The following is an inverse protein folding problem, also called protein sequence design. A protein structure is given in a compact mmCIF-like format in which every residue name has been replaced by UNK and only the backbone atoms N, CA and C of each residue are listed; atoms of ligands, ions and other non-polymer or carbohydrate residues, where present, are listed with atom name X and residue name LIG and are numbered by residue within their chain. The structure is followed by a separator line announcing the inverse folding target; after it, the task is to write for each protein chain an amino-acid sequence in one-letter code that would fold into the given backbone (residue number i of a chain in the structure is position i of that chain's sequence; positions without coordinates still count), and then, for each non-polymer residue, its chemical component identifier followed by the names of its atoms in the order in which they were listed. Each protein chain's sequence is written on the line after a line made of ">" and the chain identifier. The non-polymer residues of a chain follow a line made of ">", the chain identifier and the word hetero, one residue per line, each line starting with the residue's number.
data_IF_336531548959
#
_entry.id   IF_336531548959
#
_cell.length_a   1.000
_cell.length_b   1.000
_cell.length_c   1.000
_cell.angle_alpha   90.00
_cell.angle_beta   90.00
_cell.angle_gamma   90.00
#
_symmetry.space_group_name_H-M   'P 1'
#
loop_
_entity.id
_entity.type
_entity.pdbx_description
1 polymer ?
#
# COMPACT_ATOMS: atom_id res chain seq x y z
N UNK A 1 5.79 16.24 30.47
CA UNK A 1 5.68 15.06 29.49
C UNK A 1 4.17 14.51 29.78
N UNK A 2 3.21 14.25 28.78
CA UNK A 2 1.66 13.72 29.13
C UNK A 2 1.72 12.36 30.20
N UNK A 3 2.43 11.46 30.46
CA UNK A 3 1.73 10.51 31.46
C UNK A 3 3.09 10.29 32.20
N UNK A 4 3.55 11.61 32.93
CA UNK A 4 4.91 11.74 34.03
C UNK A 4 5.85 12.65 34.02
N UNK A 5 7.09 12.36 34.79
CA UNK A 5 8.50 12.91 34.48
C UNK A 5 9.60 12.13 33.43
N UNK A 6 10.11 12.19 33.13
CA UNK A 6 10.87 11.77 32.23
C UNK A 6 11.81 12.36 31.58
N UNK A 7 12.97 11.99 30.99
CA UNK A 7 14.09 12.73 30.42
C UNK A 7 14.10 12.14 28.87
N UNK A 8 14.11 13.37 27.73
CA UNK A 8 14.53 12.61 26.41
C UNK A 8 15.70 12.10 26.14
N UNK A 9 16.25 11.20 25.52
CA UNK A 9 17.52 10.63 24.88
C UNK A 9 18.13 12.49 24.01
N UNK A 10 19.06 12.10 24.69
CA UNK A 10 20.12 13.10 23.44
C UNK A 10 20.66 12.70 22.61
N UNK A 11 19.85 12.18 21.37
CA UNK A 11 20.55 11.39 20.08
C UNK A 11 21.70 12.44 19.54
N UNK A 12 22.50 13.74 19.67
CA UNK A 12 23.54 13.85 19.46
C UNK A 12 24.64 13.33 20.61
N UNK A 13 24.52 12.91 21.49
CA UNK A 13 25.44 12.17 22.39
C UNK A 13 25.62 10.80 22.31
N UNK A 14 26.65 10.18 21.61
CA UNK A 14 26.87 9.03 21.50
C UNK A 14 27.20 8.45 22.33
N UNK A 15 27.01 8.08 23.63
CA UNK A 15 26.62 7.39 24.52
C UNK A 15 25.30 7.23 25.40
N UNK A 16 24.37 8.26 25.08
CA UNK A 16 23.13 8.04 24.92
C UNK A 16 22.61 6.90 23.92
N UNK A 17 23.05 7.51 22.58
CA UNK A 17 22.79 7.12 21.44
C UNK A 17 23.15 5.07 21.71
N UNK A 18 24.40 4.59 22.00
CA UNK A 18 24.84 3.72 22.52
C UNK A 18 24.14 2.43 23.75
N UNK A 19 23.58 3.88 24.34
CA UNK A 19 22.69 2.90 25.77
C UNK A 19 21.08 3.02 25.27
N UNK A 20 20.89 3.82 24.21
CA UNK A 20 19.56 3.30 23.24
C UNK A 20 19.64 1.96 23.23
N UNK A 21 20.41 2.24 21.63
CA UNK A 21 20.35 1.20 21.09
C UNK A 21 20.70 -0.37 21.89
N UNK A 22 21.29 -0.41 22.97
CA UNK A 22 21.40 -1.16 23.82
C UNK A 22 20.17 -1.83 24.45
N UNK A 23 19.41 -0.88 24.81
CA UNK A 23 17.61 -1.09 25.40
C UNK A 23 17.25 -2.02 24.63
N UNK A 24 17.17 -1.20 22.86
CA UNK A 24 16.61 -1.93 22.11
C UNK A 24 16.75 -3.42 21.80
N UNK A 25 17.81 -3.53 21.83
CA UNK A 25 18.80 -5.09 21.40
C UNK A 25 18.23 -6.12 22.37
N UNK A 26 17.76 -5.77 23.60
CA UNK A 26 16.73 -6.53 24.55
C UNK A 26 16.00 -7.19 23.68
N UNK A 27 15.32 -6.27 22.70
CA UNK A 27 13.95 -6.78 22.08
C UNK A 27 14.72 -7.96 20.78
N UNK A 28 15.90 -7.39 19.85
CA UNK A 28 16.23 -8.38 19.18
C UNK A 28 16.67 -9.59 19.54
N UNK A 29 17.50 -9.56 20.23
CA UNK A 29 17.73 -11.20 21.40
C UNK A 29 16.45 -11.65 21.74
N UNK A 30 15.30 -11.49 21.43
CA UNK A 30 14.36 -12.14 21.81
C UNK A 30 13.57 -12.47 20.52
N UNK A 31 13.96 -11.95 18.99
CA UNK A 31 13.52 -11.97 17.96
C UNK A 31 12.61 -11.33 17.57
N UNK A 32 13.05 -10.12 18.04
CA UNK A 32 12.07 -8.79 17.24
C UNK A 32 13.49 -8.41 16.16
N UNK A 33 12.68 -8.18 15.07
CA UNK A 33 12.91 -7.83 13.64
C UNK A 33 12.63 -6.71 12.75
N UNK A 34 11.54 -5.89 13.50
CA UNK A 34 10.75 -4.81 13.09
C UNK A 34 10.47 -3.99 14.60
N UNK A 35 10.15 -2.95 14.17
CA UNK A 35 10.41 -1.75 15.10
C UNK A 35 9.56 -0.87 14.78
N UNK A 36 7.98 -0.33 15.29
CA UNK A 36 7.29 0.79 15.22
C UNK A 36 7.80 1.99 16.39
N UNK A 37 8.31 2.78 16.13
CA UNK A 37 9.05 3.77 16.46
C UNK A 37 8.08 4.80 17.03
N UNK A 38 7.60 5.01 18.34
CA UNK A 38 6.17 6.00 19.02
C UNK A 38 7.14 7.36 19.23
N UNK A 39 6.79 8.37 19.15
CA UNK A 39 7.30 9.50 19.58
C UNK A 39 8.37 10.16 18.17
N UNK A 40 8.81 10.93 19.01
CA UNK A 40 10.02 11.28 18.35
C UNK A 40 10.03 13.04 17.71
N UNK A 41 8.75 13.03 18.04
CA UNK A 41 8.33 14.48 17.83
C UNK A 41 9.05 15.86 18.70
N UNK A 42 9.85 16.79 17.71
CA UNK A 42 10.53 17.92 18.34
C UNK A 42 9.69 18.98 19.28
N UNK A 43 8.24 18.70 19.41
CA UNK A 43 7.56 19.63 20.37
C UNK A 43 7.86 19.36 21.65
N UNK A 44 8.97 18.54 22.23
CA UNK A 44 9.70 18.47 23.94
C UNK A 44 10.67 18.94 23.90
N UNK A 45 11.44 19.55 23.19
CA UNK A 45 12.98 20.08 22.90
C UNK A 45 12.88 21.24 23.49
N UNK A 46 11.92 22.14 23.61
CA UNK A 46 12.78 23.87 23.41
C UNK A 46 12.95 24.29 24.21
N UNK A 47 13.26 23.95 25.65
CA UNK A 47 14.05 24.19 26.54
C UNK A 47 15.72 23.10 26.74
N UNK A 48 15.44 22.14 25.69
CA UNK A 48 16.57 20.85 25.67
C UNK A 48 17.81 21.91 25.86
N UNK A 49 18.84 21.37 26.21
CA UNK A 49 19.95 21.54 25.88
C UNK A 49 21.00 20.31 25.16
N UNK A 50 21.92 20.46 24.05
CA UNK A 50 22.19 19.13 23.54
C UNK A 50 23.70 19.03 23.51
N UNK A 51 24.34 17.98 23.61
CA UNK A 51 25.77 17.65 23.87
C UNK A 51 26.71 18.42 22.59
N UNK A 52 25.77 18.28 21.53
CA UNK A 52 26.60 19.09 20.17
C UNK A 52 26.62 20.91 19.90
N UNK A 53 26.12 21.37 21.12
CA UNK A 53 25.63 22.64 20.74
C UNK A 53 25.06 22.97 20.34
N UNK A 54 23.84 22.14 19.64
CA UNK A 54 22.77 22.79 18.84
C UNK A 54 21.71 23.75 19.84
N UNK A 55 20.86 24.54 18.94
CA UNK A 55 20.23 25.23 19.19
C UNK A 55 18.31 24.36 19.44
N UNK A 56 17.85 24.26 20.35
CA UNK A 56 16.48 23.67 20.58
C UNK A 56 15.84 24.28 19.27
N UNK A 57 15.50 25.30 18.88
CA UNK A 57 14.31 26.13 17.60
C UNK A 57 15.11 24.55 16.94
N UNK A 58 16.33 24.47 16.26
CA UNK A 58 16.70 23.23 14.93
C UNK A 58 16.67 22.43 15.49
N UNK A 59 16.09 21.67 16.57
CA UNK A 59 16.45 20.38 17.30
C UNK A 59 14.86 19.77 16.91
N UNK A 60 14.19 20.77 17.09
CA UNK A 60 12.56 20.85 16.76
C UNK A 60 12.32 19.70 15.80
N UNK A 61 12.76 20.12 14.08
CA UNK A 61 12.85 19.11 13.26
C UNK A 61 13.81 17.72 12.58
N UNK A 62 14.85 18.27 13.50
CA UNK A 62 15.94 17.55 13.63
C UNK A 62 15.98 16.23 14.67
N UNK A 63 15.26 16.11 15.38
CA UNK A 63 15.11 15.21 16.87
C UNK A 63 14.65 13.84 16.63
N UNK A 64 13.22 14.25 15.55
CA UNK A 64 13.03 13.17 14.80
C UNK A 64 13.94 12.51 13.54
N UNK A 65 14.90 12.84 13.08
CA UNK A 65 15.87 12.80 12.23
C UNK A 65 17.11 11.88 12.87
N UNK A 66 17.29 12.22 13.77
CA UNK A 66 18.59 11.03 14.36
C UNK A 66 17.98 10.32 15.25
N UNK A 67 16.85 10.04 16.16
CA UNK A 67 15.62 9.17 16.62
C UNK A 67 15.89 7.99 15.84
N UNK A 68 15.33 8.38 14.82
CA UNK A 68 14.94 7.55 13.51
C UNK A 68 16.52 7.15 12.94
N UNK A 69 17.76 7.61 12.88
CA UNK A 69 18.52 7.33 12.04
C UNK A 69 19.32 6.17 13.33
N UNK A 70 19.16 6.83 14.75
CA UNK A 70 20.06 5.78 15.96
C UNK A 70 18.92 4.10 15.80
N UNK A 71 18.33 4.00 15.18
CA UNK A 71 17.49 2.72 15.35
C UNK A 71 17.56 2.13 14.14
N UNK A 72 17.31 2.82 13.03
CA UNK A 72 18.08 2.40 11.58
C UNK A 72 19.84 2.20 11.21
N UNK A 73 20.37 2.82 12.01
CA UNK A 73 21.78 2.01 12.53
C UNK A 73 21.80 0.86 13.11
N UNK A 74 21.03 0.62 13.85
CA UNK A 74 21.36 -0.31 14.72
C UNK A 74 20.46 -1.68 13.99
N UNK A 75 19.62 -1.73 12.78
CA UNK A 75 19.13 -2.34 12.24
C UNK A 75 20.04 -2.93 11.19
N UNK A 76 20.79 -1.99 10.72
CA UNK A 76 21.47 -2.41 9.55
C UNK A 76 22.77 -3.91 9.95
N UNK A 77 23.30 -2.50 12.03
CA UNK A 77 24.20 -3.42 12.32
C UNK A 77 24.08 -4.44 12.49
N UNK A 78 22.97 -4.84 13.31
CA UNK A 78 22.64 -5.93 14.21
C UNK A 78 21.80 -7.21 13.64
N UNK A 79 20.93 -6.58 13.25
CA UNK A 79 20.01 -7.43 11.93
C UNK A 79 20.76 -7.77 10.54
N UNK A 80 21.66 -6.83 10.18
CA UNK A 80 22.53 -6.76 8.21
C UNK A 80 21.11 -6.15 7.39
N UNK A 81 20.53 -5.50 7.97
CA UNK A 81 19.95 -4.84 7.23
C UNK A 81 18.51 -5.76 6.78
N UNK A 82 18.25 -6.64 7.78
CA UNK A 82 17.36 -7.57 7.55
C UNK A 82 15.92 -7.68 8.77
N UNK A 83 15.33 -5.59 8.32
CA UNK A 83 14.64 -5.78 9.51
C UNK A 83 13.84 -3.96 8.84
N UNK A 84 12.73 -3.90 9.62
CA UNK A 84 12.14 -3.02 9.27
C UNK A 84 11.68 -1.83 10.98
N UNK A 85 12.17 -0.83 10.07
CA UNK A 85 11.62 0.53 10.82
C UNK A 85 10.15 1.43 10.36
N UNK A 86 9.46 1.32 11.31
CA UNK A 86 8.50 1.90 10.84
C UNK A 86 7.96 3.38 12.13
N UNK A 87 7.92 4.54 11.53
CA UNK A 87 8.33 5.27 12.51
C UNK A 87 7.10 6.50 12.32
N UNK A 88 6.33 6.97 13.57
CA UNK A 88 5.72 8.04 13.63
C UNK A 88 5.29 9.75 13.07
N UNK A 89 6.99 9.56 13.31
CA UNK A 89 7.53 10.82 13.44
C UNK A 89 8.64 10.93 12.34
N UNK A 90 8.50 12.12 11.06
CA UNK A 90 9.64 12.38 10.54
C UNK A 90 9.95 14.14 10.07
N UNK A 91 10.76 14.62 9.12
CA UNK A 91 11.07 15.70 8.85
C UNK A 91 12.11 15.48 7.66
N UNK A 92 12.64 16.41 6.94
CA UNK A 92 13.38 16.58 5.93
C UNK A 92 14.89 15.66 6.48
N UNK A 93 15.21 14.78 5.69
CA UNK A 93 16.50 13.77 6.08
C UNK A 93 15.56 12.61 6.53
N UNK A 94 14.70 12.42 6.35
CA UNK A 94 14.26 10.64 6.73
C UNK A 94 13.32 9.96 5.25
N UNK A 95 13.64 10.95 4.30
CA UNK A 95 13.61 10.15 3.39
C UNK A 95 13.59 8.70 2.72
N UNK A 96 15.10 8.15 3.33
CA UNK A 96 15.11 6.70 3.54
C UNK A 96 14.11 5.80 4.97
N UNK A 97 13.35 6.54 4.96
CA UNK A 97 12.61 5.72 6.01
C UNK A 97 11.77 4.78 5.24
N UNK A 98 11.41 3.45 5.87
CA UNK A 98 10.52 2.76 4.93
C UNK A 98 9.04 2.81 5.04
N UNK A 99 9.00 3.56 6.16
CA UNK A 99 7.34 3.79 6.01
C UNK A 99 7.24 4.92 7.63
N UNK A 100 6.27 5.60 7.13
CA UNK A 100 5.70 6.44 8.15
C UNK A 100 4.23 6.60 8.26
N UNK A 101 3.65 6.54 9.57
CA UNK A 101 2.05 6.31 9.86
C UNK A 101 1.76 7.68 10.40
N UNK A 102 0.13 7.17 10.03
CA UNK A 102 -0.79 8.95 10.53
C UNK A 102 0.00 9.59 12.04
N UNK A 103 0.22 8.71 12.92
CA UNK A 103 -0.37 8.79 14.32
C UNK A 103 -1.63 8.90 14.75
N UNK A 104 -2.23 9.17 15.68
CA UNK A 104 -3.15 8.70 16.36
C UNK A 104 -4.00 9.86 16.14
N UNK A 105 -4.50 9.54 14.79
CA UNK A 105 -5.93 9.77 14.41
C UNK A 105 -7.04 9.51 15.26
N UNK A 106 -8.19 10.62 15.24
CA UNK A 106 -9.26 10.33 15.58
C UNK A 106 -10.43 8.87 14.76
N UNK A 107 -11.20 8.64 15.62
CA UNK A 107 -12.08 7.23 14.96
C UNK A 107 -13.07 8.04 14.11
N UNK A 108 -13.08 9.18 13.76
CA UNK A 108 -14.66 10.16 13.22
C UNK A 108 -14.02 10.30 11.48
N UNK A 109 -15.29 10.71 10.91
CA UNK A 109 -15.03 11.85 9.54
C UNK A 109 -14.88 13.39 9.42
N UNK A 110 -14.26 13.38 10.81
CA UNK A 110 -13.94 14.86 10.86
C UNK A 110 -12.23 15.15 10.51
N UNK A 111 -12.17 16.26 10.50
CA UNK A 111 -11.07 16.81 9.96
C UNK A 111 -9.51 16.00 11.01
N UNK A 112 -9.88 15.63 12.14
CA UNK A 112 -9.14 15.00 12.66
C UNK A 112 -8.35 13.41 12.43
N UNK A 113 -9.74 12.74 11.57
CA UNK A 113 -10.08 11.53 11.43
C UNK A 113 -9.62 11.00 10.11
N UNK A 114 -10.39 10.49 9.19
CA UNK A 114 -10.43 9.84 7.95
C UNK A 114 -9.64 10.88 7.32
N UNK A 115 -10.21 11.86 6.51
CA UNK A 115 -10.11 12.65 5.45
C UNK A 115 -8.83 12.89 5.86
N UNK A 116 -8.10 13.52 7.32
CA UNK A 116 -6.77 13.70 7.51
C UNK A 116 -5.50 12.48 6.78
N UNK A 117 -6.22 11.39 7.28
CA UNK A 117 -5.14 10.36 6.66
C UNK A 117 -4.89 9.80 5.44
N UNK A 118 -5.95 10.65 4.30
CA UNK A 118 -5.58 10.17 3.09
C UNK A 118 -4.60 11.54 2.73
N UNK A 119 -5.24 13.26 3.10
CA UNK A 119 -4.86 14.26 2.69
C UNK A 119 -3.09 14.15 3.05
N UNK A 120 -2.84 13.71 4.27
CA UNK A 120 -1.53 13.44 5.10
C UNK A 120 -0.76 12.73 4.19
N UNK A 121 -1.34 11.50 3.99
CA UNK A 121 -0.38 11.19 2.68
C UNK A 121 -0.42 11.43 1.76
N UNK A 122 -0.69 12.04 0.63
CA UNK A 122 -0.73 12.85 -0.16
C UNK A 122 0.60 14.06 0.11
N UNK A 123 0.46 14.89 1.15
CA UNK A 123 1.59 15.54 1.45
C UNK A 123 2.74 14.68 1.65
N UNK A 124 2.54 14.00 2.65
CA UNK A 124 3.90 13.11 2.77
C UNK A 124 4.69 12.58 1.54
N UNK A 125 3.68 12.28 0.71
CA UNK A 125 4.52 11.85 -1.02
C UNK A 125 5.03 12.67 -1.72
N UNK A 126 4.23 13.80 -1.79
CA UNK A 126 5.11 14.93 -2.21
C UNK A 126 6.32 15.93 -1.02
N UNK A 127 6.28 15.23 -0.25
CA UNK A 127 7.33 15.68 0.34
C UNK A 127 8.29 14.99 0.42
N UNK A 128 8.48 13.70 -0.22
CA UNK A 128 9.71 12.74 -0.32
C UNK A 128 9.19 11.52 1.00
N UNK A 129 8.38 11.31 1.23
CA UNK A 129 7.91 10.23 2.20
C UNK A 129 7.15 9.33 1.07
N UNK A 130 7.94 8.37 0.71
CA UNK A 130 7.05 7.27 -0.36
C UNK A 130 6.41 5.90 0.29
N UNK A 131 6.00 5.54 1.75
CA UNK A 131 5.62 5.08 1.97
C UNK A 131 5.11 5.24 3.46
N UNK A 132 3.34 5.33 2.72
CA UNK A 132 2.40 6.00 4.06
C UNK A 132 1.87 4.92 4.85
N UNK A 133 1.62 4.77 5.70
CA UNK A 133 0.47 4.03 6.86
C UNK A 133 -0.37 4.68 7.58
N UNK A 134 -1.15 4.30 8.33
CA UNK A 134 -2.67 4.64 9.47
C UNK A 134 -3.33 3.69 10.08
N UNK A 135 -3.53 3.86 11.44
CA UNK A 135 -4.04 2.92 12.20
C UNK A 135 -5.41 2.93 11.95
N UNK A 136 -5.62 2.04 11.23
CA UNK A 136 -7.31 1.46 10.49
C UNK A 136 -8.69 1.67 11.53
N UNK A 137 -9.44 2.53 11.26
CA UNK A 137 -10.23 2.68 11.75
C UNK A 137 -9.94 3.80 13.20
N UNK A 138 -8.70 4.57 13.16
CA UNK A 138 -8.32 5.59 14.28
C UNK A 138 -8.15 5.12 15.32
N UNK A 139 -6.67 5.73 16.03
CA UNK A 139 -6.47 5.22 17.12
C UNK A 139 -6.84 5.56 18.39
N UNK A 140 -7.38 6.69 18.38
CA UNK A 140 -7.95 8.19 19.22
C UNK A 140 -9.64 7.67 18.94
N UNK A 141 -10.29 6.69 20.45
CA UNK A 141 -11.89 6.43 20.31
C UNK A 141 -12.23 6.80 21.85
N UNK A 142 -13.04 7.31 21.90
CA UNK A 142 -14.23 7.77 23.04
C UNK A 142 -14.62 7.05 23.80
N UNK A 143 -15.11 6.00 23.24
CA UNK A 143 -15.76 5.20 23.99
C UNK A 143 -15.03 3.14 23.95
N UNK A 144 -14.76 2.63 25.10
CA UNK A 144 -14.61 1.24 24.65
C UNK A 144 -15.74 0.39 23.93
N UNK A 145 -16.71 0.66 23.21
CA UNK A 145 -17.62 0.10 22.21
C UNK A 145 -17.07 0.43 21.20
N UNK A 146 -17.27 -0.37 19.71
CA UNK A 146 -16.85 -0.51 18.46
C UNK A 146 -17.61 0.64 17.99
N UNK A 147 -16.82 1.47 17.64
CA UNK A 147 -17.42 3.03 16.54
C UNK A 147 -18.43 2.59 15.51
N UNK A 148 -18.58 3.30 14.82
CA UNK A 148 -19.50 3.55 13.22
C UNK A 148 -18.95 2.38 12.34
N UNK A 149 -19.83 1.05 12.11
CA UNK A 149 -19.24 0.12 11.44
C UNK A 149 -19.17 0.82 10.26
N UNK A 150 -19.89 1.96 9.58
CA UNK A 150 -19.31 2.29 8.36
C UNK A 150 -18.10 3.32 8.40
N UNK A 151 -17.78 3.63 9.75
CA UNK A 151 -16.40 4.41 9.72
C UNK A 151 -15.01 3.04 9.80
N UNK A 152 -15.52 2.20 9.99
CA UNK A 152 -14.62 1.41 10.35
C UNK A 152 -14.14 0.56 8.53
N UNK A 153 -15.09 0.55 8.02
CA UNK A 153 -15.31 0.24 6.30
C UNK A 153 -14.50 1.10 6.13
N UNK A 154 -15.44 2.25 5.69
CA UNK A 154 -14.86 3.44 4.70
C UNK A 154 -12.79 3.26 4.92
N UNK A 155 -12.55 2.78 6.49
CA UNK A 155 -11.24 3.61 6.93
C UNK A 155 -10.27 1.82 6.11
N UNK A 156 -10.97 1.10 6.33
CA UNK A 156 -10.76 0.03 5.94
C UNK A 156 -10.32 -0.41 4.26
N UNK A 157 -11.42 0.20 3.28
CA UNK A 157 -11.34 0.35 1.94
C UNK A 157 -9.98 1.74 1.77
N UNK A 158 -9.60 2.99 2.27
CA UNK A 158 -8.52 3.67 2.70
C UNK A 158 -7.46 2.49 2.80
N UNK A 159 -6.88 1.83 4.22
CA UNK A 159 -5.91 1.53 4.21
C UNK A 159 -5.34 -0.23 3.25
N UNK A 160 -6.39 -0.45 2.75
CA UNK A 160 -6.17 -1.28 1.74
C UNK A 160 -6.21 -1.32 0.49
N UNK A 161 -5.69 0.25 0.35
CA UNK A 161 -4.70 0.65 -0.66
C UNK A 161 -3.69 1.59 -0.73
N UNK A 162 -2.91 1.48 1.07
CA UNK A 162 -2.16 2.21 1.01
C UNK A 162 -0.63 1.16 1.34
N UNK A 163 0.53 1.62 1.34
CA UNK A 163 1.42 0.97 1.60
C UNK A 163 1.07 -0.53 2.92
N UNK A 164 0.93 0.13 3.71
CA UNK A 164 0.88 -0.68 5.07
C UNK A 164 -0.77 -0.85 5.57
N UNK A 165 -1.43 -1.78 5.52
CA UNK A 165 -2.80 -2.27 6.46
C UNK A 165 -2.58 -2.78 7.44
N UNK A 166 -2.74 -2.39 8.43
CA UNK A 166 -2.82 -2.26 10.19
C UNK A 166 -4.15 -2.34 10.90
N UNK A 167 -4.48 -2.73 11.61
CA UNK A 167 -5.05 -2.78 12.95
C UNK A 167 -4.56 -2.41 13.88
N UNK A 168 -4.67 -0.62 14.44
CA UNK A 168 -4.35 -0.57 15.76
C UNK A 168 -5.28 0.73 16.75
N UNK A 169 -5.45 0.38 17.67
CA UNK A 169 -6.43 1.49 18.33
C UNK A 169 -6.28 1.36 20.05
N UNK A 170 -6.01 2.40 20.96
CA UNK A 170 -6.13 2.58 22.24
C UNK A 170 -6.84 1.58 23.04
N UNK A 171 -8.05 0.98 22.57
CA UNK A 171 -8.52 0.45 23.34
C UNK A 171 -9.02 -1.09 22.57
N UNK A 172 -7.51 -1.27 22.21
CA UNK A 172 -7.43 -2.81 21.21
C UNK A 172 -8.88 -3.27 20.57
N UNK A 173 -9.33 -2.73 20.44
CA UNK A 173 -10.48 -3.30 18.97
C UNK A 173 -9.77 -4.13 17.71
N UNK A 174 -10.46 -4.98 17.61
CA UNK A 174 -10.61 -5.91 16.08
C UNK A 174 -11.46 -5.85 15.30
N UNK A 175 -11.31 -6.16 14.00
CA UNK A 175 -12.30 -6.33 13.47
C UNK A 175 -13.41 -7.34 13.10
N UNK A 176 -13.18 -7.98 14.90
CA UNK A 176 -14.23 -8.79 14.81
C UNK A 176 -15.23 -8.26 16.14
N UNK A 177 -14.60 -7.17 16.33
CA UNK A 177 -15.58 -6.09 17.59
C UNK A 177 -16.53 -5.23 16.89
N UNK A 178 -16.59 -5.29 15.60
CA UNK A 178 -17.90 -4.27 14.22
C UNK A 178 -18.42 -6.07 14.39
N UNK A 179 -20.04 -5.53 13.31
CA UNK A 179 -20.78 -5.83 12.89
C UNK A 179 -20.54 -6.60 11.92
N UNK A 180 -21.11 -7.94 11.49
CA UNK A 180 -20.85 -9.03 10.68
C UNK A 180 -20.34 -8.81 9.18
N UNK A 181 -21.21 -8.17 8.46
CA UNK A 181 -21.26 -6.91 7.08
C UNK A 181 -19.79 -6.07 6.89
N UNK A 182 -19.29 -5.83 8.26
CA UNK A 182 -18.25 -4.90 8.39
C UNK A 182 -16.98 -5.86 8.48
N UNK A 183 -17.19 -6.92 9.04
CA UNK A 183 -15.84 -8.14 9.14
C UNK A 183 -16.20 -8.63 8.03
N UNK A 184 -16.70 -8.94 7.25
CA UNK A 184 -16.77 -9.55 5.76
C UNK A 184 -16.02 -8.72 4.99
N UNK A 185 -16.18 -7.01 4.57
CA UNK A 185 -16.14 -6.43 3.87
C UNK A 185 -14.86 -6.86 4.38
N UNK A 186 -14.05 -6.47 5.43
CA UNK A 186 -12.92 -5.78 6.28
C UNK A 186 -12.37 -7.45 5.66
N UNK A 187 -12.66 -8.50 5.84
CA UNK A 187 -11.94 -9.99 4.76
C UNK A 187 -11.73 -10.03 3.91
N UNK A 188 -13.04 -9.42 2.64
CA UNK A 188 -12.46 -8.96 1.34
C UNK A 188 -11.85 -8.19 0.82
N UNK A 189 -11.63 -6.96 1.91
CA UNK A 189 -10.33 -5.66 1.19
C UNK A 189 -9.01 -6.11 1.73
N UNK A 190 -8.82 -7.10 3.01
CA UNK A 190 -7.64 -7.65 3.55
C UNK A 190 -6.94 -8.63 2.35
N UNK A 191 -7.73 -9.54 1.94
CA UNK A 191 -7.43 -10.13 0.78
C UNK A 191 -7.18 -9.29 -0.46
N UNK A 192 -8.05 -8.82 -1.36
CA UNK A 192 -7.22 -7.94 -1.71
C UNK A 192 -6.23 -7.12 -1.70
N UNK A 193 -5.56 -6.19 -0.20
CA UNK A 193 -4.55 -6.04 -0.10
C UNK A 193 -3.67 -7.46 -0.42
N UNK A 194 -3.61 -7.79 0.30
CA UNK A 194 -2.46 -9.52 0.07
C UNK A 194 -2.25 -9.73 -1.08
N UNK A 195 -3.56 -9.74 -2.13
CA UNK A 195 -3.37 -10.01 -3.52
C UNK A 195 -2.76 -9.46 -4.38
N UNK A 196 -2.52 -7.52 -3.74
CA UNK A 196 -1.91 -6.86 -5.27
C UNK A 196 -0.38 -6.90 -4.37
N UNK A 197 0.04 -7.68 -3.51
CA UNK A 197 1.36 -7.78 -2.90
C UNK A 197 2.19 -7.39 -4.24
N UNK A 198 2.12 -8.38 -5.09
CA UNK A 198 3.00 -8.24 -6.88
C UNK A 198 3.10 -6.49 -7.09
N UNK A 199 2.14 -6.10 -6.76
CA UNK A 199 1.87 -4.76 -7.95
C UNK A 199 2.45 -3.26 -6.70
N UNK A 200 2.49 -3.76 -5.41
CA UNK A 200 2.61 -2.77 -4.40
C UNK A 200 4.26 -3.12 -3.94
N UNK A 201 4.40 -3.92 -4.29
CA UNK A 201 6.66 -4.37 -4.16
C UNK A 201 6.88 -3.70 -4.96
N UNK A 202 6.01 -3.89 -6.33
CA UNK A 202 7.10 -3.82 -8.10
C UNK A 202 6.76 -1.89 -7.70
N UNK A 203 5.92 -0.79 -7.35
CA UNK A 203 6.25 0.28 -6.88
C UNK A 203 6.54 0.85 -5.78
N UNK A 204 6.79 -0.40 -4.43
CA UNK A 204 7.77 0.09 -3.38
C UNK A 204 9.27 -0.01 -3.97
N UNK A 205 9.40 -0.53 -4.97
CA UNK A 205 11.34 -1.05 -5.68
C UNK A 205 11.02 0.58 -6.58
N UNK A 206 10.25 0.94 -7.12
CA UNK A 206 9.81 2.17 -7.95
C UNK A 206 10.57 2.90 -7.10
N UNK A 207 9.91 3.38 -5.75
CA UNK A 207 9.56 4.20 -4.73
C UNK A 207 10.93 4.37 -4.27
N UNK A 208 12.06 3.29 -4.24
CA UNK A 208 13.03 3.09 -3.56
C UNK A 208 14.16 3.96 -4.46
N UNK A 209 14.15 3.44 -5.81
CA UNK A 209 14.86 4.14 -6.80
C UNK A 209 14.95 5.80 -7.38
N UNK A 210 13.50 6.12 -7.48
CA UNK A 210 12.82 7.39 -7.60
C UNK A 210 12.47 8.30 -6.95
N UNK A 211 12.15 7.90 -5.71
CA UNK A 211 11.23 8.71 -4.62
C UNK A 211 9.98 9.00 -4.96
N UNK A 212 9.63 8.21 -6.50
CA UNK A 212 7.94 8.37 -6.40
C UNK A 212 6.81 8.04 -5.46
N UNK A 213 6.25 8.19 -5.06
CA UNK A 213 5.34 7.29 -3.24
C UNK A 213 4.61 6.55 -4.58
N UNK A 214 4.10 5.56 -3.17
CA UNK A 214 2.81 4.83 -3.76
C UNK A 214 1.54 4.73 -3.94
N UNK A 215 1.38 5.96 -2.77
CA UNK A 215 0.31 7.12 -3.27
C UNK A 215 0.62 8.29 -3.57
N UNK A 216 0.28 8.37 -5.09
CA UNK A 216 0.47 9.63 -5.52
C UNK A 216 -0.17 10.85 -5.68
N UNK A 217 -0.68 11.40 -5.28
CA UNK A 217 -1.19 12.90 -5.65
C UNK A 217 -1.13 12.91 -6.82
N UNK A 218 -2.31 13.41 -7.77
CA UNK A 218 -2.77 13.54 -9.38
C UNK A 218 -1.62 14.36 -10.04
N UNK A 219 -1.44 15.35 -8.78
CA UNK A 219 -1.06 16.54 -9.32
C UNK A 219 0.77 16.47 -9.88
N UNK A 220 0.94 15.10 -9.62
CA UNK A 220 2.57 14.50 -9.56
C UNK A 220 2.44 14.22 -11.08
N UNK A 221 1.37 13.43 -11.92
CA UNK A 221 1.15 13.15 -13.79
C UNK A 221 0.46 14.14 -14.09
N UNK A 222 -0.36 15.31 -13.75
CA UNK A 222 -1.56 15.64 -14.53
C UNK A 222 -1.59 17.48 -13.92
N UNK A 223 0.08 17.72 -14.01
CA UNK A 223 0.58 19.43 -13.46
C UNK A 223 -0.30 20.53 -14.08
N UNK A 224 -0.54 20.32 -15.19
CA UNK A 224 -1.71 21.00 -15.87
C UNK A 224 -3.13 20.67 -15.67
N UNK A 225 -3.47 19.79 -15.09
CA UNK A 225 -4.98 19.24 -15.02
C UNK A 225 -5.29 20.50 -13.63
N UNK A 226 -6.15 21.03 -13.80
CA UNK A 226 -6.63 21.84 -12.48
C UNK A 226 -7.79 20.71 -11.58
N UNK A 227 -8.63 19.71 -11.99
CA UNK A 227 -9.27 18.82 -11.54
C UNK A 227 -8.29 17.65 -10.46
N UNK A 228 -7.06 17.54 -11.21
CA UNK A 228 -5.69 16.88 -10.78
C UNK A 228 -5.23 17.70 -9.37
N UNK A 229 -5.04 19.00 -9.56
CA UNK A 229 -3.99 20.00 -8.50
C UNK A 229 -5.20 20.39 -7.38
N UNK A 230 -6.41 19.79 -7.79
CA UNK A 230 -7.45 20.27 -6.35
C UNK A 230 -7.77 19.08 -6.01
N UNK A 231 -7.41 17.84 -6.00
CA UNK A 231 -7.74 16.55 -5.79
C UNK A 231 -7.19 16.26 -4.58
N UNK A 232 -7.28 16.85 -3.10
CA UNK A 232 -7.15 16.12 -2.05
C UNK A 232 -7.15 14.88 -1.32
N UNK A 233 -8.39 13.86 -2.33
CA UNK A 233 -8.86 12.83 -1.47
C UNK A 233 -9.01 12.07 -2.29
N UNK A 234 -7.99 12.15 -3.34
CA UNK A 234 -7.98 10.51 -4.47
C UNK A 234 -6.97 10.71 -4.96
N UNK A 235 -6.26 9.58 -5.48
CA UNK A 235 -4.64 9.42 -5.90
C UNK A 235 -4.24 8.16 -6.95
N UNK A 236 -3.32 7.83 -7.16
CA UNK A 236 -3.25 7.13 -8.10
C UNK A 236 -2.38 6.16 -6.94
N UNK A 237 -2.45 5.04 -6.96
CA UNK A 237 -1.91 4.02 -6.25
C UNK A 237 -1.13 3.30 -7.02
N UNK A 238 0.00 3.22 -7.27
CA UNK A 238 1.14 3.07 -7.74
C UNK A 238 0.29 3.83 -9.04
N UNK A 239 1.03 2.78 -10.81
CA UNK A 239 1.25 3.23 -11.68
C UNK A 239 -0.49 3.46 -12.62
N UNK A 240 -1.12 2.45 -12.08
CA UNK A 240 -2.14 2.49 -12.81
C UNK A 240 -3.51 2.40 -11.95
N UNK A 241 -3.41 2.03 -10.92
CA UNK A 241 -4.79 2.03 -10.34
C UNK A 241 -5.22 3.66 -9.45
N UNK A 242 -6.69 4.30 -9.88
CA UNK A 242 -7.11 5.46 -9.55
C UNK A 242 -8.05 5.12 -8.38
N UNK A 243 -7.65 5.44 -7.05
CA UNK A 243 -8.70 5.56 -6.05
C UNK A 243 -8.98 7.01 -5.38
N UNK A 244 -10.40 6.75 -5.65
CA UNK A 244 -10.94 7.85 -4.80
C UNK A 244 -12.20 7.11 -3.53
N UNK A 245 -11.64 7.41 -2.47
CA UNK A 245 -12.24 7.27 -0.96
C UNK A 245 -13.19 7.74 -0.67
N UNK A 246 -14.23 6.92 -0.01
CA UNK A 246 -15.39 7.96 0.86
C UNK A 246 -14.37 8.06 1.66
N UNK A 247 -14.77 9.07 2.30
CA UNK A 247 -14.12 9.79 3.50
C UNK A 247 -15.26 10.69 4.20
N UNK A 248 -16.55 10.17 4.18
CA UNK A 248 -17.58 11.05 4.47
C UNK A 248 -18.27 9.94 5.15
N UNK A 249 -19.59 9.51 5.92
CA UNK A 249 -20.90 8.89 5.94
C UNK A 249 -21.69 8.28 4.56
N UNK A 250 -21.57 8.83 4.05
CA UNK A 250 -22.29 8.61 2.31
C UNK A 250 -21.96 7.95 1.89
N UNK A 251 -22.80 7.28 0.68
CA UNK A 251 -22.89 6.29 -0.25
C UNK A 251 -22.50 6.99 -1.95
N UNK A 252 -22.20 8.34 -2.07
CA UNK A 252 -21.56 8.63 -3.52
C UNK A 252 -20.82 9.52 -3.03
N UNK A 253 -19.74 9.38 -4.53
CA UNK A 253 -18.25 9.96 -4.16
C UNK A 253 -18.30 10.78 -5.81
N UNK A 254 -17.71 12.15 -5.60
CA UNK A 254 -17.36 12.67 -6.57
C UNK A 254 -16.17 12.38 -6.68
N UNK A 255 -16.01 12.10 -8.21
CA UNK A 255 -14.28 11.89 -8.68
C UNK A 255 -13.71 12.67 -10.15
N UNK A 256 -12.51 12.80 -10.27
CA UNK A 256 -12.01 13.61 -10.88
C UNK A 256 -11.00 12.56 -11.73
N UNK A 257 -11.55 12.35 -12.84
CA UNK A 257 -10.77 11.19 -13.82
C UNK A 257 -9.89 11.90 -14.77
N UNK A 258 -8.55 12.03 -14.56
CA UNK A 258 -7.74 12.75 -15.32
C UNK A 258 -7.93 12.18 -16.96
N UNK A 259 -6.62 12.83 -17.52
CA UNK A 259 -6.62 12.57 -18.76
C UNK A 259 -6.32 10.76 -19.18
N UNK A 260 -6.66 10.64 -20.02
CA UNK A 260 -6.45 8.96 -20.37
C UNK A 260 -7.96 8.16 -20.13
N UNK A 261 -8.47 6.67 -20.89
CA UNK A 261 -8.75 5.93 -20.33
C UNK A 261 -8.55 4.93 -19.25
N UNK A 262 -10.13 5.21 -18.38
CA UNK A 262 -10.18 4.39 -17.29
C UNK A 262 -11.29 3.36 -17.09
N UNK A 263 -11.43 2.26 -16.35
CA UNK A 263 -12.27 1.32 -16.33
C UNK A 263 -12.65 1.24 -15.12
N UNK A 264 -13.96 1.37 -14.51
CA UNK A 264 -14.37 1.16 -13.19
C UNK A 264 -13.83 -0.43 -12.92
N UNK A 265 -13.12 -0.72 -11.69
CA UNK A 265 -12.53 -2.09 -11.21
C UNK A 265 -13.71 -3.21 -11.03
N UNK A 266 -14.76 -2.57 -10.64
CA UNK A 266 -16.16 -3.42 -10.27
C UNK A 266 -16.70 -3.63 -11.68
N UNK A 267 -17.16 -3.03 -12.20
CA UNK A 267 -17.87 -2.97 -12.78
C UNK A 267 -17.78 -3.19 -14.56
N UNK A 268 -16.28 -2.75 -14.83
CA UNK A 268 -15.84 -2.86 -16.05
C UNK A 268 -15.93 -1.68 -16.88
N UNK A 269 -16.93 -0.91 -16.19
CA UNK A 269 -17.55 0.43 -17.13
C UNK A 269 -16.25 1.21 -18.04
N UNK A 270 -16.20 1.78 -19.13
CA UNK A 270 -15.17 2.78 -19.46
C UNK A 270 -15.20 4.05 -19.21
N UNK A 271 -14.33 4.26 -19.17
CA UNK A 271 -14.76 6.23 -18.88
C UNK A 271 -13.48 7.35 -19.42
N UNK A 272 -13.74 7.71 -20.27
CA UNK A 272 -12.44 8.74 -20.69
C UNK A 272 -12.56 10.05 -20.01
N UNK A 273 -11.42 10.51 -19.50
CA UNK A 273 -10.94 11.52 -18.60
C UNK A 273 -10.36 12.79 -19.86
N UNK A 274 -9.87 14.11 -19.44
CA UNK A 274 -10.48 14.53 -18.31
C UNK A 274 -11.98 14.65 -17.98
N UNK A 275 -12.16 14.43 -16.79
CA UNK A 275 -13.88 14.39 -16.35
C UNK A 275 -14.45 14.04 -15.40
N UNK A 276 -15.03 15.14 -14.72
CA UNK A 276 -15.77 15.16 -13.39
C UNK A 276 -17.18 13.97 -13.26
N UNK A 277 -16.92 13.12 -12.18
CA UNK A 277 -18.29 12.67 -12.17
C UNK A 277 -18.96 12.19 -10.87
N UNK A 278 -19.74 11.48 -10.95
CA UNK A 278 -20.55 11.21 -9.70
C UNK A 278 -20.84 9.86 -9.26
N UNK A 279 -20.07 8.74 -8.45
CA UNK A 279 -20.51 7.83 -9.04
C UNK A 279 -20.80 7.21 -7.59
N UNK A 280 -21.72 5.90 -7.94
CA UNK A 280 -22.20 5.16 -6.51
C UNK A 280 -21.05 4.24 -5.63
N UNK A 281 -21.17 4.56 -4.52
CA UNK A 281 -20.43 4.09 -3.71
C UNK A 281 -20.85 3.32 -2.29
N UNK A 282 -21.75 2.53 -2.60
CA UNK A 282 -22.26 1.13 -1.78
C UNK A 282 -21.19 1.05 -0.69
N UNK A 283 -21.20 0.80 0.73
CA UNK A 283 -20.72 0.34 1.80
C UNK A 283 -19.44 -0.43 1.56
N UNK A 284 -19.38 -1.87 0.91
CA UNK A 284 -18.78 -2.92 -0.08
C UNK A 284 -17.95 -2.50 -0.77
N UNK A 285 -18.08 -1.69 -1.45
CA UNK A 285 -16.75 -0.83 -2.70
C UNK A 285 -16.75 0.74 -2.32
N UNK A 286 -15.34 1.14 -2.33
CA UNK A 286 -14.78 1.82 -2.71
C UNK A 286 -14.69 2.54 -4.26
N UNK A 287 -14.96 3.52 -5.34
CA UNK A 287 -14.43 3.90 -6.18
C UNK A 287 -13.31 3.63 -6.49
N UNK A 288 -12.80 2.80 -7.47
CA UNK A 288 -11.63 2.27 -7.91
C UNK A 288 -11.76 2.24 -9.00
N UNK A 289 -10.78 2.83 -9.94
CA UNK A 289 -10.53 2.67 -11.66
C UNK A 289 -9.31 2.21 -12.10
N UNK A 290 -9.00 1.54 -13.43
CA UNK A 290 -8.16 0.85 -13.34
C UNK A 290 -7.91 1.50 -15.03
N UNK A 291 -6.55 2.18 -15.12
CA UNK A 291 -5.76 2.29 -16.42
C UNK A 291 -6.33 1.25 -17.56
N UNK A 292 -6.95 1.60 -18.37
CA UNK A 292 -7.03 1.04 -19.92
C UNK A 292 -5.48 0.66 -20.41
N UNK A 293 -5.69 -1.10 -20.60
CA UNK A 293 -4.70 -1.40 -20.92
C UNK A 293 -3.70 -2.12 -19.77
N UNK A 294 -3.97 -1.66 -18.25
CA UNK A 294 -3.03 -2.60 -17.81
C UNK A 294 -2.81 -4.00 -17.85
N UNK A 295 -1.85 -4.76 -17.23
CA UNK A 295 -1.69 -5.93 -16.62
C UNK A 295 -1.50 -5.72 -15.03
N UNK A 296 -2.37 -6.01 -14.18
CA UNK A 296 -1.81 -6.40 -13.00
C UNK A 296 -1.28 -7.19 -12.09
N UNK A 297 -0.41 -7.50 -11.60
CA UNK A 297 0.03 -8.65 -11.27
C UNK A 297 -0.59 -8.83 -9.77
N UNK A 298 -0.53 -10.05 -9.61
CA UNK A 298 -1.29 -10.20 -8.42
C UNK A 298 -0.46 -11.98 -7.83
N UNK A 299 -0.91 -12.44 -6.86
CA UNK A 299 -1.05 -13.42 -6.15
C UNK A 299 -2.40 -14.19 -5.66
N UNK A 300 -2.58 -15.27 -5.66
CA UNK A 300 -3.96 -15.95 -5.32
C UNK A 300 -4.46 -15.61 -3.90
N UNK A 301 -6.00 -15.00 -4.12
CA UNK A 301 -6.17 -14.41 -3.14
C UNK A 301 -6.47 -15.76 -1.68
N UNK A 302 -5.98 -16.58 -2.01
CA UNK A 302 -5.81 -17.64 -0.57
C UNK A 302 -5.00 -17.79 0.35
N UNK A 303 -3.98 -16.82 -0.75
CA UNK A 303 -2.71 -16.43 0.24
C UNK A 303 -2.94 -15.95 1.27
N UNK A 304 -2.54 -16.15 2.92
CA UNK A 304 -2.82 -15.20 3.75
C UNK A 304 -1.42 -15.21 4.65
N UNK A 305 -0.43 -15.33 3.88
CA UNK A 305 0.77 -15.43 4.67
C UNK A 305 1.68 -15.28 3.63
N UNK A 306 2.90 -13.96 3.49
CA UNK A 306 4.24 -14.35 2.90
C UNK A 306 5.10 -14.62 3.53
N UNK A 307 4.97 -15.13 4.79
CA UNK A 307 6.26 -15.73 5.66
C UNK A 307 6.77 -17.32 4.81
N UNK A 308 7.59 -17.88 4.44
CA UNK A 308 7.73 -19.06 4.14
C UNK A 308 7.37 -20.16 5.55
N UNK A 309 6.81 -21.07 5.22
CA UNK A 309 5.88 -22.26 6.49
C UNK A 309 7.75 -22.87 6.96
N UNK A 310 8.33 -22.82 7.89
CA UNK A 310 9.44 -23.74 8.20
C UNK A 310 9.06 -24.66 9.05
N UNK A 311 7.82 -25.15 9.74
CA UNK A 311 7.26 -26.29 10.46
C UNK A 311 7.25 -27.57 9.46
N UNK A 312 7.34 -28.67 10.11
CA UNK A 312 6.79 -30.43 9.50
C UNK A 312 5.10 -30.11 9.02
N UNK A 313 4.71 -30.84 7.73
CA UNK A 313 3.39 -31.13 7.41
C UNK A 313 2.85 -30.25 6.54
N UNK A 314 1.42 -29.61 7.01
CA UNK A 314 0.83 -28.97 5.73
C UNK A 314 0.45 -26.98 6.72
N UNK A 315 1.46 -26.08 6.37
CA UNK A 315 1.05 -25.01 6.91
C UNK A 315 -0.25 -25.00 7.66
N UNK A 316 -0.63 -24.30 8.41
CA UNK A 316 -2.03 -23.85 9.06
C UNK A 316 -2.54 -22.99 8.66
N UNK A 317 -1.90 -22.08 7.42
CA UNK A 317 -2.33 -21.14 6.89
C UNK A 317 -1.84 -20.89 4.93
N UNK A 318 -2.02 -20.93 4.18
CA UNK A 318 -1.86 -20.77 3.20
C UNK A 318 -0.83 -19.97 2.85
N UNK A 319 0.08 -20.10 2.40
CA UNK A 319 1.71 -19.51 2.63
C UNK A 319 1.63 -18.81 0.72
N UNK A 320 2.65 -18.12 0.83
CA UNK A 320 3.21 -17.56 -0.49
C UNK A 320 3.90 -18.81 -1.16
N UNK A 321 3.62 -19.36 -2.33
CA UNK A 321 3.97 -20.35 -3.29
C UNK A 321 4.12 -19.82 -4.70
N UNK A 322 4.58 -20.94 -5.56
CA UNK A 322 4.89 -20.62 -7.05
C UNK A 322 3.87 -20.25 -8.16
N UNK A 323 2.46 -19.84 -7.42
CA UNK A 323 1.50 -19.42 -8.06
C UNK A 323 1.33 -17.74 -8.44
N UNK A 324 1.35 -17.40 -9.75
CA UNK A 324 1.00 -16.28 -10.15
C UNK A 324 -0.03 -15.69 -10.70
N UNK A 325 -0.92 -14.58 -10.49
CA UNK A 325 -1.57 -13.71 -11.48
C UNK A 325 -1.62 -12.77 -12.08
N UNK A 326 -2.11 -12.72 -13.26
CA UNK A 326 -2.03 -11.68 -13.99
C UNK A 326 -3.51 -11.53 -14.79
N UNK A 327 -4.13 -10.36 -14.27
CA UNK A 327 -5.40 -9.62 -14.73
C UNK A 327 -5.45 -8.52 -15.70
N UNK A 328 -5.21 -8.89 -16.97
CA UNK A 328 -5.22 -8.14 -18.10
C UNK A 328 -6.66 -7.46 -18.32
N UNK A 329 -6.59 -6.23 -18.27
CA UNK A 329 -7.70 -5.13 -18.53
C UNK A 329 -7.72 -4.64 -20.20
N UNK A 330 -9.12 -4.18 -20.39
CA UNK A 330 -9.45 -3.87 -21.79
C UNK A 330 -8.19 -2.96 -22.00
N UNK A 331 -7.91 -2.71 -23.48
CA UNK A 331 -7.07 -1.89 -24.09
C UNK A 331 -6.01 -2.13 -24.53
N UNK A 332 -4.65 -1.77 -25.19
CA UNK A 332 -3.47 -1.69 -25.43
C UNK A 332 -2.32 -2.25 -24.31
N UNK A 333 -2.80 -3.38 -24.09
CA UNK A 333 -1.78 -3.67 -22.63
C UNK A 333 -0.18 -3.50 -22.86
N UNK A 334 0.20 -2.99 -21.75
CA UNK A 334 1.87 -2.39 -21.38
C UNK A 334 2.03 -3.25 -20.59
N UNK A 335 3.50 -4.18 -21.09
CA UNK A 335 5.11 -4.62 -20.51
C UNK A 335 5.10 -4.10 -19.21
N UNK A 336 5.26 -5.51 -18.25
CA UNK A 336 5.79 -5.07 -17.03
C UNK A 336 6.59 -5.84 -16.56
N UNK A 337 7.52 -5.41 -15.85
CA UNK A 337 8.74 -6.76 -14.63
C UNK A 337 7.77 -6.87 -13.33
N UNK A 338 7.66 -7.87 -13.07
CA UNK A 338 7.13 -7.83 -11.41
C UNK A 338 8.09 -8.44 -10.32
N UNK A 339 7.79 -8.47 -8.97
CA UNK A 339 8.40 -8.29 -8.43
C UNK A 339 9.08 -9.34 -8.12
N UNK A 340 9.36 -10.72 -8.71
CA UNK A 340 10.43 -11.66 -9.02
C UNK A 340 11.10 -11.51 -10.18
N UNK A 341 10.71 -10.22 -11.06
CA UNK A 341 12.00 -10.03 -11.86
C UNK A 341 11.49 -10.76 -13.36
N UNK A 342 10.36 -11.28 -13.45
CA UNK A 342 9.35 -12.07 -14.89
C UNK A 342 9.04 -11.01 -15.45
N UNK A 343 9.38 -10.53 -16.23
CA UNK A 343 8.99 -9.89 -17.79
C UNK A 343 8.10 -10.12 -18.61
N UNK A 344 7.08 -9.43 -18.27
CA UNK A 344 5.35 -9.77 -19.40
C UNK A 344 5.62 -8.30 -20.66
N UNK A 345 6.50 -8.68 -21.78
CA UNK A 345 6.57 -7.99 -22.63
C UNK A 345 5.35 -8.37 -24.25
N UNK A 346 4.89 -7.13 -24.15
CA UNK A 346 3.80 -7.30 -25.33
C UNK A 346 3.67 -6.72 -26.24
N UNK A 347 3.22 -7.11 -27.52
CA UNK A 347 2.90 -6.93 -28.85
C UNK A 347 1.98 -7.05 -29.67
N UNK A 348 1.24 -6.27 -30.21
CA UNK A 348 -0.24 -6.06 -31.05
C UNK A 348 -0.04 -6.25 -32.68
N UNK A 349 -0.59 -7.29 -33.09
CA UNK A 349 -0.16 -6.96 -34.89
C UNK A 349 -1.37 -7.78 -35.34
N UNK A 350 -1.93 -7.58 -36.29
CA UNK A 350 -2.69 -8.29 -37.31
C UNK A 350 -3.91 -8.91 -36.64
N UNK A 351 -4.70 -7.96 -35.34
CA UNK A 351 -6.03 -8.18 -34.62
C UNK A 351 -5.29 -9.36 -33.93
N UNK A 352 -4.14 -9.66 -33.21
CA UNK A 352 -3.23 -10.77 -31.98
C UNK A 352 -2.78 -9.59 -31.31
N UNK A 353 -3.06 -9.69 -29.87
CA UNK A 353 -2.00 -9.93 -28.77
C UNK A 353 -1.50 -11.13 -28.45
N UNK A 354 -0.11 -10.51 -28.15
CA UNK A 354 1.06 -11.57 -28.28
C UNK A 354 1.69 -10.96 -26.84
N UNK A 355 1.32 -12.13 -25.91
CA UNK A 355 2.18 -11.55 -24.19
C UNK A 355 3.97 -12.63 -24.55
N UNK A 356 4.96 -12.24 -24.59
CA UNK A 356 5.83 -12.84 -24.08
C UNK A 356 6.32 -13.26 -22.81
N UNK A 357 6.20 -13.97 -21.77
CA UNK A 357 6.61 -14.26 -20.28
C UNK A 357 8.45 -14.85 -20.22
N UNK A 358 9.01 -14.04 -20.03
CA UNK A 358 10.18 -14.74 -19.72
C UNK A 358 10.64 -14.69 -17.84
N UNK A 359 11.68 -15.51 -17.09
CA UNK A 359 12.09 -15.49 -16.01
C UNK A 359 11.46 -16.47 -15.08
N UNK A 360 11.30 -16.82 -13.51
CA UNK A 360 11.55 -17.49 -13.01
C UNK A 360 10.53 -18.67 -12.85
N UNK A 361 10.53 -19.32 -13.18
CA UNK A 361 9.98 -20.33 -13.20
C UNK A 361 7.95 -20.82 -12.41
N UNK A 362 6.90 -20.75 -12.54
CA UNK A 362 5.67 -20.41 -12.02
C UNK A 362 4.65 -21.25 -12.37
N UNK A 363 3.35 -20.99 -11.69
CA UNK A 363 2.24 -21.65 -12.43
C UNK A 363 1.68 -20.27 -12.62
N UNK A 364 1.56 -19.81 -13.93
CA UNK A 364 0.72 -18.59 -14.33
C UNK A 364 -0.94 -18.56 -14.78
N UNK A 365 -2.01 -17.98 -13.91
CA UNK A 365 -3.20 -17.63 -13.92
C UNK A 365 -3.55 -16.38 -15.05
N UNK A 366 -3.82 -16.47 -15.95
CA UNK A 366 -3.83 -15.01 -16.94
C UNK A 366 -5.40 -14.99 -16.79
N UNK A 367 -5.83 -13.67 -16.55
CA UNK A 367 -7.41 -13.76 -16.44
C UNK A 367 -7.50 -11.83 -17.27
N UNK A 368 -8.21 -12.31 -18.22
CA UNK A 368 -9.29 -11.04 -19.09
C UNK A 368 -10.28 -10.69 -18.32
N UNK A 369 -9.77 -9.29 -17.79
CA UNK A 369 -10.77 -8.70 -16.67
C UNK A 369 -12.14 -7.98 -17.95
N UNK A 370 -13.21 -8.10 -18.13
CA UNK A 370 -14.50 -7.75 -19.16
C UNK A 370 -14.16 -7.94 -20.68
N UNK A 371 -13.22 -8.69 -20.31
CA UNK A 371 -13.11 -8.82 -21.79
C UNK A 371 -12.91 -10.48 -21.98
N UNK A 372 -13.33 -10.78 -23.64
CA UNK A 372 -13.35 -12.31 -23.83
C UNK A 372 -12.61 -13.06 -24.95
N UNK A 373 -10.89 -13.33 -24.81
CA UNK A 373 -10.55 -13.88 -26.40
C UNK A 373 -11.43 -15.01 -26.64
N UNK A 374 -11.35 -15.00 -28.15
CA UNK A 374 -11.93 -15.98 -28.77
C UNK A 374 -11.21 -17.23 -29.10
N UNK A 375 -9.69 -17.07 -29.05
CA UNK A 375 -9.08 -18.00 -29.16
C UNK A 375 -7.57 -17.26 -28.27
N UNK A 376 -7.12 -18.65 -27.37
CA UNK A 376 -5.62 -18.22 -26.98
C UNK A 376 -4.63 -19.63 -27.12
N UNK A 377 -3.61 -19.27 -27.53
CA UNK A 377 -2.84 -20.18 -27.68
C UNK A 377 -1.59 -20.03 -26.70
N UNK A 378 -0.88 -20.81 -26.37
CA UNK A 378 0.05 -21.08 -25.29
C UNK A 378 1.02 -21.99 -26.33
N UNK A 379 2.62 -21.03 -26.84
CA UNK A 379 3.83 -21.71 -27.43
C UNK A 379 2.85 -22.25 -28.99
N UNK A 380 2.25 -21.68 -29.51
CA UNK A 380 1.03 -22.27 -30.69
C UNK A 380 0.50 -23.38 -30.26
N UNK A 381 0.29 -23.99 -29.18
CA UNK A 381 -1.54 -24.80 -28.87
C UNK A 381 -1.69 -24.44 -28.37
N UNK A 382 -3.20 -24.49 -28.68
CA UNK A 382 -4.45 -23.89 -27.97
C UNK A 382 -4.66 -24.59 -26.45
N UNK A 383 -5.48 -23.45 -25.55
CA UNK A 383 -5.79 -23.27 -24.24
C UNK A 383 -7.18 -23.67 -24.08
N UNK A 384 -7.64 -24.18 -23.21
CA UNK A 384 -8.98 -24.53 -23.60
C UNK A 384 -9.09 -23.09 -21.95
N UNK A 385 -10.03 -22.31 -22.82
CA UNK A 385 -10.70 -20.69 -21.80
C UNK A 385 -11.35 -21.46 -20.72
N UNK A 386 -11.26 -21.30 -19.49
CA UNK A 386 -12.72 -20.99 -18.32
C UNK A 386 -13.07 -19.58 -18.70
N UNK A 387 -14.48 -19.64 -18.92
CA UNK A 387 -15.32 -18.51 -18.96
C UNK A 387 -15.92 -18.41 -17.46
N UNK A 388 -16.15 -17.21 -16.65
CA UNK A 388 -16.68 -16.73 -15.49
C UNK A 388 -17.43 -15.34 -15.98
N UNK A 389 -18.75 -15.42 -15.69
CA UNK A 389 -19.09 -14.15 -15.61
C UNK A 389 -18.87 -12.87 -17.56
N UNK A 390 -18.20 -12.18 -17.14
CA UNK A 390 -17.56 -11.15 -17.96
C UNK A 390 -16.11 -11.30 -18.13
N UNK A 391 -15.17 -12.42 -17.43
CA UNK A 391 -14.18 -12.64 -17.32
C UNK A 391 -13.69 -14.04 -17.76
N UNK A 392 -12.08 -14.13 -18.95
CA UNK A 392 -12.10 -15.48 -19.02
C UNK A 392 -10.50 -15.88 -18.47
N UNK A 393 -10.40 -16.99 -18.41
CA UNK A 393 -8.74 -17.33 -17.49
C UNK A 393 -8.06 -18.61 -18.11
N UNK A 394 -7.26 -18.28 -18.26
CA UNK A 394 -6.07 -19.48 -18.57
C UNK A 394 -4.98 -19.90 -17.53
N UNK A 395 -4.92 -21.09 -16.69
CA UNK A 395 -3.67 -21.28 -16.38
C UNK A 395 -3.01 -22.38 -16.89
N UNK A 396 -1.26 -22.43 -16.80
CA UNK A 396 -0.77 -23.02 -17.37
C UNK A 396 1.12 -22.92 -16.34
N UNK A 397 1.71 -24.08 -16.62
CA UNK A 397 3.01 -24.21 -15.98
C UNK A 397 4.02 -22.88 -17.12
N UNK A 398 4.66 -21.94 -16.09
CA UNK A 398 5.53 -21.26 -16.90
C UNK A 398 7.14 -21.99 -16.13
N UNK A 399 7.59 -21.89 -17.15
CA UNK A 399 9.06 -23.05 -17.47
C UNK A 399 10.39 -21.96 -17.50
N UNK A 400 10.45 -20.65 -17.87
CA UNK A 400 11.26 -19.96 -18.26
C UNK A 400 11.28 -18.72 -19.38
N UNK A 401 10.31 -19.66 -20.05
CA UNK A 401 10.11 -18.76 -21.63
C UNK A 401 8.75 -19.06 -22.32
N UNK A 402 7.90 -18.09 -22.24
CA UNK A 402 5.99 -18.78 -23.03
C UNK A 402 5.89 -17.00 -23.52
N UNK A 403 4.81 -18.05 -24.70
CA UNK A 403 4.70 -16.91 -25.70
C UNK A 403 3.34 -17.11 -25.90
N UNK A 404 2.24 -16.45 -25.07
CA UNK A 404 0.84 -16.40 -25.10
C UNK A 404 0.24 -15.50 -25.94
N UNK A 405 -1.22 -16.51 -26.77
CA UNK A 405 -1.30 -15.05 -27.81
C UNK A 405 -2.60 -15.24 -27.96
N UNK A 406 -3.49 -14.42 -28.21
CA UNK A 406 -4.80 -14.28 -28.19
C UNK A 406 -5.44 -13.44 -29.17
N UNK A 407 -6.87 -13.76 -29.37
CA UNK A 407 -7.82 -13.05 -30.25
C UNK A 407 -8.77 -12.01 -29.29
#
# INVERSE_FOLDING_TARGET
>A
WWKGRGGLIDFTNPAAVAWWQDQVRKAIRLGADAFKADGGEGGFVDDARFANGEDAAVMRSRYSVLYNQALEALIERDLRGDGVLFSRSGSVGNHNLPFIWAGDNESNFGANGLPSVVLAGLNAGLSGIDLWANDLGGYIKSARTPGDDTLFVRWTQVSAFSPIMEVHSAINLGPWDYGPRALDIFRDYSRLHMSLFPYRYAAAQEAARTGMPLMRALVLFYPEDPGARNAEDEYLFGPDLLVAPVVTSGTRRAVHLPEGAWLDYWSGARITGPRDTVVEAPLDRTPLFVRSGTILPKIPEDVMTLVPWKGTGTPPVPTLDDRRVYEIYPGTPRGLQDFEGRRLAVTQARGRTTLRLTGRAARVTVVWRFERPTEVRLNGVPLALRREGESATVTFAHAGEDRLVWR
#
